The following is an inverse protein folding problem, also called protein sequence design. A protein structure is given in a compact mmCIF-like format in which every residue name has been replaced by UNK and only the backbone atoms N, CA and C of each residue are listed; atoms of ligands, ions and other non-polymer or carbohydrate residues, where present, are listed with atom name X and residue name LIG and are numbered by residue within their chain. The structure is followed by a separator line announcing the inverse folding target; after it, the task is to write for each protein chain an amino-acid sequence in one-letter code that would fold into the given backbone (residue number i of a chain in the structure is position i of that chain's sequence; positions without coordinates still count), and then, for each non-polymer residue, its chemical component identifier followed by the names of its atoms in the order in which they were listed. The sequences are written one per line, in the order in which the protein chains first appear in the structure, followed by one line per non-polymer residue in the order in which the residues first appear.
data_IF_552376131716
#
_entry.id   IF_552376131716
#
_cell.length_a   1.000
_cell.length_b   1.000
_cell.length_c   1.000
_cell.angle_alpha   90.00
_cell.angle_beta   90.00
_cell.angle_gamma   90.00
#
_symmetry.space_group_name_H-M   'P 1'
#
loop_
_entity.id
_entity.type
_entity.pdbx_description
1 polymer ?
#
# COMPACT_ATOMS: atom_id res chain seq x y z
N UNK A 1 36.84 8.54 -29.77
CA UNK A 1 35.52 9.14 -30.29
C UNK A 1 34.68 8.04 -30.75
N UNK A 2 34.34 6.85 -30.38
CA UNK A 2 33.38 5.94 -30.46
C UNK A 2 32.92 5.47 -29.24
N UNK A 3 33.77 5.44 -28.08
CA UNK A 3 32.97 5.53 -26.81
C UNK A 3 31.93 6.29 -26.39
N UNK A 4 31.95 7.66 -26.65
CA UNK A 4 31.02 8.44 -26.37
C UNK A 4 29.80 8.80 -26.22
N UNK A 5 30.05 8.31 -28.09
CA UNK A 5 28.44 7.58 -28.48
C UNK A 5 27.36 6.32 -28.33
N UNK A 6 28.53 5.65 -27.53
CA UNK A 6 27.56 4.85 -27.34
C UNK A 6 26.53 5.29 -25.57
N UNK A 7 27.60 5.39 -25.00
CA UNK A 7 27.15 6.26 -23.80
C UNK A 7 25.90 7.28 -23.92
N UNK A 8 25.99 7.70 -24.69
CA UNK A 8 25.20 8.87 -25.34
C UNK A 8 23.00 8.08 -26.07
N UNK A 9 23.78 7.40 -26.48
CA UNK A 9 22.56 6.14 -26.93
C UNK A 9 21.56 5.86 -25.67
N UNK A 10 22.99 5.36 -24.82
CA UNK A 10 21.93 4.48 -24.05
C UNK A 10 21.46 5.47 -22.79
N UNK A 11 22.03 6.65 -22.77
CA UNK A 11 21.06 7.60 -21.57
C UNK A 11 19.76 8.33 -22.33
N UNK A 12 19.47 8.39 -23.80
CA UNK A 12 18.47 8.32 -24.43
C UNK A 12 17.43 7.88 -24.29
N UNK A 13 17.99 6.47 -24.88
CA UNK A 13 17.07 5.10 -24.67
C UNK A 13 15.74 4.85 -23.22
N UNK A 14 16.72 4.96 -22.04
CA UNK A 14 16.91 5.05 -20.70
C UNK A 14 15.77 6.49 -20.77
N UNK A 15 15.89 7.29 -20.67
CA UNK A 15 14.86 8.62 -20.98
C UNK A 15 13.98 8.13 -21.51
N UNK A 16 13.49 7.92 -23.08
CA UNK A 16 12.60 7.72 -23.76
C UNK A 16 11.67 6.50 -22.97
N UNK A 17 12.23 5.45 -22.58
CA UNK A 17 11.31 4.62 -21.48
C UNK A 17 10.95 4.67 -20.68
N UNK A 18 11.64 5.64 -19.74
CA UNK A 18 11.06 6.55 -18.34
C UNK A 18 9.96 7.37 -18.84
N UNK A 19 9.91 8.25 -20.21
CA UNK A 19 9.05 9.14 -20.22
C UNK A 19 7.31 8.02 -20.67
N UNK A 20 7.69 6.61 -21.39
CA UNK A 20 6.98 6.07 -21.83
C UNK A 20 6.02 5.09 -20.47
N UNK A 21 6.72 5.68 -19.64
CA UNK A 21 6.81 4.57 -18.03
C UNK A 21 5.54 5.38 -17.65
N UNK A 22 6.14 6.68 -17.47
CA UNK A 22 5.07 7.89 -16.80
C UNK A 22 4.01 8.19 -17.62
N UNK A 23 3.85 8.38 -18.94
CA UNK A 23 2.34 8.03 -19.74
C UNK A 23 1.39 6.91 -19.71
N UNK A 24 2.30 5.75 -19.54
CA UNK A 24 1.54 4.71 -18.71
C UNK A 24 1.16 4.37 -17.41
N UNK A 25 1.81 5.13 -16.46
CA UNK A 25 1.34 5.08 -15.28
C UNK A 25 0.04 6.11 -15.11
N UNK A 26 0.23 7.23 -15.39
CA UNK A 26 -1.01 8.55 -15.83
C UNK A 26 -2.22 8.17 -16.64
N UNK A 27 -2.20 6.96 -17.19
CA UNK A 27 -3.13 6.86 -18.42
C UNK A 27 -3.89 5.31 -17.66
N UNK A 28 -2.95 4.80 -16.46
CA UNK A 28 -3.49 3.82 -15.18
C UNK A 28 -4.27 4.75 -14.28
N UNK A 29 -3.78 5.85 -14.08
CA UNK A 29 -4.75 6.90 -13.01
C UNK A 29 -6.00 7.04 -13.41
N UNK A 30 -5.98 7.91 -14.54
CA UNK A 30 -7.18 8.37 -15.65
C UNK A 30 -7.98 7.39 -16.02
N UNK A 31 -7.54 6.00 -15.90
CA UNK A 31 -8.93 4.79 -16.65
C UNK A 31 -9.36 4.47 -15.24
N UNK A 32 -8.88 3.90 -14.43
CA UNK A 32 -9.38 3.37 -13.05
C UNK A 32 -9.08 4.44 -11.84
N UNK A 33 -9.79 5.41 -12.20
CA UNK A 33 -9.37 6.27 -11.17
C UNK A 33 -10.52 5.88 -9.75
N UNK A 34 -11.21 4.97 -9.79
CA UNK A 34 -12.13 3.99 -9.08
C UNK A 34 -11.68 3.24 -8.26
N UNK A 35 -10.74 2.42 -9.39
CA UNK A 35 -9.89 1.29 -8.36
C UNK A 35 -8.73 1.83 -7.38
N UNK A 36 -8.74 1.81 -5.85
CA UNK A 36 -7.72 2.59 -5.20
C UNK A 36 -6.64 1.74 -5.01
N UNK A 37 -6.50 0.36 -5.67
CA UNK A 37 -5.24 -0.56 -5.59
C UNK A 37 -4.40 0.16 -6.94
N UNK A 38 -5.24 -0.24 -7.82
CA UNK A 38 -4.51 0.51 -9.25
C UNK A 38 -3.73 1.86 -8.97
N UNK A 39 -5.04 2.37 -8.48
CA UNK A 39 -4.18 3.94 -8.43
C UNK A 39 -3.08 3.94 -7.17
N UNK A 40 -3.40 3.42 -6.22
CA UNK A 40 -2.09 3.56 -5.31
C UNK A 40 -0.98 2.67 -5.87
N UNK A 41 -0.92 1.65 -6.76
CA UNK A 41 0.24 1.32 -7.17
C UNK A 41 0.97 1.77 -8.29
N UNK A 42 0.23 2.75 -8.78
CA UNK A 42 0.86 3.55 -9.69
C UNK A 42 1.79 4.83 -9.55
N UNK A 43 0.67 5.62 -8.46
CA UNK A 43 1.16 6.33 -7.49
C UNK A 43 2.35 6.62 -6.61
N UNK A 44 2.50 4.86 -6.32
CA UNK A 44 3.56 4.39 -5.36
C UNK A 44 4.91 4.40 -6.67
N UNK A 45 4.54 3.51 -7.48
CA UNK A 45 5.72 3.78 -8.59
C UNK A 45 5.99 5.36 -8.79
N UNK A 46 5.59 6.30 -9.28
CA UNK A 46 5.61 7.82 -9.42
C UNK A 46 6.51 8.60 -8.53
N UNK A 47 6.13 7.91 -7.05
CA UNK A 47 6.83 8.61 -5.76
C UNK A 47 8.07 8.15 -5.99
N UNK A 48 8.24 6.35 -5.87
CA UNK A 48 9.50 5.79 -5.52
C UNK A 48 10.50 5.72 -6.81
N UNK A 49 10.30 6.19 -7.85
CA UNK A 49 10.79 6.41 -9.03
C UNK A 49 11.26 7.98 -9.53
N UNK A 50 10.37 8.88 -8.85
CA UNK A 50 10.81 10.42 -9.02
C UNK A 50 10.06 10.24 -10.51
N UNK A 51 9.33 10.07 -10.80
CA UNK A 51 8.77 10.18 -12.38
C UNK A 51 8.14 11.52 -12.26
N UNK A 52 7.53 11.86 -11.53
CA UNK A 52 6.88 13.40 -11.54
C UNK A 52 8.07 14.57 -11.81
N UNK A 53 9.39 14.18 -12.11
CA UNK A 53 10.41 15.26 -12.29
C UNK A 53 10.02 15.01 -13.85
N UNK A 54 9.58 14.45 -14.50
CA UNK A 54 9.39 14.18 -16.23
C UNK A 54 8.71 15.08 -16.68
N UNK A 55 7.39 15.59 -15.89
CA UNK A 55 6.51 16.61 -15.72
C UNK A 55 7.24 18.24 -15.29
N UNK A 56 7.84 18.20 -15.00
CA UNK A 56 8.52 19.47 -14.13
C UNK A 56 8.42 19.27 -12.94
N UNK A 57 8.04 18.53 -11.85
CA UNK A 57 7.66 19.17 -10.67
C UNK A 57 8.48 18.59 -10.06
N UNK A 58 9.02 19.25 -8.74
CA UNK A 58 10.09 19.40 -8.10
C UNK A 58 9.16 18.35 -6.53
N UNK A 59 8.07 18.24 -6.18
CA UNK A 59 7.90 17.05 -5.43
C UNK A 59 6.54 15.99 -5.87
N UNK A 60 6.95 15.20 -5.38
CA UNK A 60 5.53 14.03 -4.91
C UNK A 60 4.13 14.94 -5.18
N UNK A 61 4.07 15.43 -3.90
CA UNK A 61 2.86 15.91 -3.76
C UNK A 61 2.61 16.82 -3.99
N UNK A 62 3.28 17.76 -4.70
CA UNK A 62 3.14 19.16 -6.16
C UNK A 62 2.28 18.34 -6.98
N UNK A 63 2.91 17.22 -7.07
CA UNK A 63 2.46 16.76 -8.54
C UNK A 63 1.12 16.20 -8.60
N UNK A 64 0.47 15.05 -7.56
CA UNK A 64 -0.53 14.73 -7.39
C UNK A 64 -1.48 16.05 -7.06
N UNK A 65 -1.37 17.16 -6.29
CA UNK A 65 -2.44 18.08 -6.06
C UNK A 65 -2.28 19.01 -7.36
N UNK A 66 -1.75 19.18 -8.27
CA UNK A 66 -1.86 19.87 -9.23
C UNK A 66 -1.85 18.91 -10.49
N UNK A 67 -1.70 17.73 -10.80
CA UNK A 67 -2.22 17.07 -11.74
C UNK A 67 -3.46 16.45 -11.45
N UNK A 68 -3.92 15.81 -10.28
CA UNK A 68 -4.93 14.99 -10.20
C UNK A 68 -5.86 15.69 -9.28
N UNK A 69 -5.87 16.91 -8.69
CA UNK A 69 -6.50 17.44 -7.62
C UNK A 69 -6.87 16.09 -6.66
N UNK A 70 -5.54 15.97 -5.82
CA UNK A 70 -5.25 14.80 -4.91
C UNK A 70 -4.81 15.50 -3.53
N UNK A 71 -5.32 15.60 -2.88
CA UNK A 71 -4.21 16.42 -1.53
C UNK A 71 -3.62 15.13 -1.01
N UNK A 72 -2.02 15.41 -0.48
CA UNK A 72 -1.32 14.60 -0.18
C UNK A 72 -1.72 13.68 0.57
N UNK A 73 -2.36 13.72 1.93
CA UNK A 73 -3.33 12.78 2.46
C UNK A 73 -3.66 11.75 1.99
N UNK A 74 -4.37 11.98 0.61
CA UNK A 74 -5.01 11.29 0.27
C UNK A 74 -4.36 10.41 -0.48
N UNK A 75 -2.94 10.80 -1.55
CA UNK A 75 -2.31 10.27 -2.12
C UNK A 75 -2.00 9.09 -1.43
N UNK A 76 -1.23 9.46 0.11
CA UNK A 76 -0.41 8.57 0.85
C UNK A 76 -1.09 7.59 1.43
N UNK A 77 -2.80 7.75 1.67
CA UNK A 77 -3.20 6.22 1.98
C UNK A 77 -3.56 5.50 1.33
N UNK A 78 -4.14 6.01 -0.66
CA UNK A 78 -4.34 5.08 -1.52
C UNK A 78 -2.64 4.35 -1.47
N UNK A 79 -1.94 4.98 -2.06
CA UNK A 79 -0.15 4.25 -1.50
C UNK A 79 -0.27 3.26 -0.20
N UNK A 80 -0.35 3.68 0.19
CA UNK A 80 -0.39 2.54 2.14
C UNK A 80 -1.51 1.31 1.75
N UNK A 81 -2.99 1.78 1.30
CA UNK A 81 -3.85 0.78 1.09
C UNK A 81 -3.37 -0.39 -0.09
N UNK A 82 -2.42 0.25 -0.97
CA UNK A 82 -1.73 -0.89 -2.44
C UNK A 82 -0.85 -1.61 -1.47
N UNK A 83 -0.11 -0.91 -0.36
CA UNK A 83 0.72 -1.83 -0.37
C UNK A 83 0.04 -3.00 1.24
N UNK A 84 -0.80 -2.68 1.88
CA UNK A 84 -1.57 -3.43 2.66
C UNK A 84 -1.85 -4.65 1.60
N UNK A 85 -3.19 -4.60 0.34
CA UNK A 85 -3.72 -5.33 -0.52
C UNK A 85 -2.17 -6.47 -1.19
N UNK A 86 -0.99 -6.04 -1.12
CA UNK A 86 0.18 -6.89 -1.71
C UNK A 86 0.52 -7.65 -0.44
N UNK A 87 0.52 -7.02 0.74
CA UNK A 87 0.58 -8.04 1.54
C UNK A 87 -0.13 -9.08 2.28
N UNK A 88 -1.66 -8.67 1.73
CA UNK A 88 -2.88 -9.59 2.28
C UNK A 88 -3.14 -10.24 0.73
N UNK A 89 -2.45 -10.28 -0.29
CA UNK A 89 -2.89 -11.18 -1.74
C UNK A 89 -2.30 -12.42 -1.89
N UNK A 90 -0.96 -12.52 -0.59
CA UNK A 90 -0.59 -14.30 -0.83
C UNK A 90 -1.19 -15.44 0.05
N UNK A 91 -2.34 -14.80 1.26
CA UNK A 91 -2.68 -15.14 1.92
C UNK A 91 -4.50 -15.85 1.73
N UNK A 92 -5.10 -15.54 0.47
CA UNK A 92 -6.42 -15.80 0.14
C UNK A 92 -7.16 -14.37 -0.53
N UNK A 93 -8.23 -14.92 -1.41
CA UNK A 93 -8.69 -14.27 -2.42
C UNK A 93 -10.45 -12.76 -1.79
N UNK A 94 -10.29 -13.11 -0.05
CA UNK A 94 -11.17 -12.51 0.39
C UNK A 94 -9.92 -11.18 1.01
N UNK A 95 -9.89 -9.77 0.57
CA UNK A 95 -9.27 -8.59 0.08
C UNK A 95 -10.23 -7.59 0.62
N UNK A 96 -9.59 -6.68 1.19
CA UNK A 96 -10.27 -4.89 1.67
C UNK A 96 -11.08 -4.63 0.50
N UNK A 97 -12.24 -4.12 0.02
CA UNK A 97 -12.69 -3.44 -1.04
C UNK A 97 -12.64 -2.14 -1.13
N UNK A 98 -12.11 -1.54 -0.11
CA UNK A 98 -12.03 0.24 -0.74
C UNK A 98 -10.65 0.42 0.35
N UNK A 99 -10.28 1.52 0.07
CA UNK A 99 -9.25 2.46 1.06
C UNK A 99 -9.64 2.37 2.55
N UNK A 100 -10.84 2.76 3.28
CA UNK A 100 -11.21 2.60 4.31
C UNK A 100 -11.12 1.57 4.91
N UNK A 101 -11.08 0.26 4.71
CA UNK A 101 -11.49 -1.17 4.93
C UNK A 101 -9.80 -1.28 5.17
N UNK A 102 -8.78 -0.99 3.87
CA UNK A 102 -7.44 -1.40 4.45
C UNK A 102 -7.09 -0.39 5.62
N UNK A 103 -7.26 0.78 5.70
CA UNK A 103 -6.77 1.70 6.85
C UNK A 103 -5.90 1.38 7.79
N UNK A 104 -7.04 0.50 8.75
CA UNK A 104 -6.68 -0.15 9.61
C UNK A 104 -5.59 -0.93 10.06
N UNK A 105 -5.46 -1.43 8.70
CA UNK A 105 -4.24 -2.73 8.77
C UNK A 105 -2.77 -1.56 8.31
N UNK A 106 -2.59 -0.29 8.03
CA UNK A 106 -1.53 0.08 7.41
C UNK A 106 -0.55 0.38 8.57
N UNK A 107 -0.82 0.61 9.86
CA UNK A 107 -0.10 0.98 11.17
C UNK A 107 0.58 -0.53 11.55
N UNK A 108 0.14 -1.74 11.00
CA UNK A 108 0.57 -2.75 11.31
C UNK A 108 1.66 -3.28 10.46
N UNK A 109 3.08 -4.22 10.82
CA UNK A 109 3.65 -4.96 10.12
C UNK A 109 3.13 -5.81 8.93
N UNK A 110 3.92 -5.89 7.67
CA UNK A 110 2.97 -7.54 6.66
C UNK A 110 2.76 -8.35 7.81
N UNK A 111 3.57 -8.86 8.28
CA UNK A 111 3.34 -10.58 8.92
C UNK A 111 2.20 -10.21 10.58
N UNK A 112 2.34 -9.03 10.64
CA UNK A 112 0.83 -8.96 11.60
C UNK A 112 -0.40 -8.23 10.92
N UNK A 113 -0.43 -7.71 9.69
CA UNK A 113 -1.22 -7.57 8.83
C UNK A 113 -1.99 -8.90 8.53
N UNK A 114 -1.35 -9.98 7.94
CA UNK A 114 -1.73 -11.08 7.40
C UNK A 114 -2.91 -11.81 8.53
N UNK A 115 -1.96 -11.68 9.65
CA UNK A 115 -2.35 -12.59 10.98
C UNK A 115 -4.17 -11.73 11.56
N UNK A 116 -3.91 -10.18 11.44
CA UNK A 116 -4.92 -9.74 11.77
C UNK A 116 -6.01 -10.00 10.92
N UNK A 117 -5.63 -9.70 9.36
CA UNK A 117 -6.91 -10.21 8.12
C UNK A 117 -7.45 -11.08 8.66
N UNK A 118 -6.28 -12.40 8.55
CA UNK A 118 -7.26 -13.96 8.94
C UNK A 118 -8.03 -14.17 9.79
N UNK A 119 -7.55 -13.53 11.09
CA UNK A 119 -8.36 -13.43 12.39
C UNK A 119 -10.12 -12.82 12.32
N UNK A 120 -9.92 -11.94 11.43
CA UNK A 120 -11.07 -10.84 11.11
C UNK A 120 -12.02 -11.50 10.10
N UNK A 121 -11.39 -12.60 8.95
CA UNK A 121 -12.32 -12.80 8.62
C UNK A 121 -12.98 -14.39 9.45
N UNK A 122 -12.13 -15.04 10.18
CA UNK A 122 -12.74 -16.14 11.01
C UNK A 122 -13.68 -15.67 11.93
N UNK A 123 -14.15 -14.39 11.92
CA UNK A 123 -15.30 -13.38 12.70
C UNK A 123 -16.66 -13.69 11.94
N UNK A 124 -16.18 -13.89 11.00
CA UNK A 124 -17.78 -13.86 9.97
C UNK A 124 -18.62 -12.26 9.89
N UNK A 125 -17.76 -11.97 10.33
CA UNK A 125 -18.33 -9.47 10.67
C UNK A 125 -18.76 -9.29 9.32
N UNK A 126 -19.58 -8.48 9.03
CA UNK A 126 -19.32 -7.96 7.75
C UNK A 126 -18.13 -6.94 7.47
N UNK A 127 -17.55 -6.65 6.25
CA UNK A 127 -16.83 -6.47 5.59
C UNK A 127 -17.08 -4.86 5.91
N UNK A 128 -16.77 -4.12 6.73
CA UNK A 128 -16.67 -2.76 7.05
C UNK A 128 -15.31 -2.18 7.76
N UNK A 129 -14.71 -0.82 7.74
CA UNK A 129 -13.85 -0.27 7.88
C UNK A 129 -13.93 -0.54 9.95
N UNK A 130 -14.85 0.18 10.03
CA UNK A 130 -16.03 0.07 11.74
C UNK A 130 -15.54 -1.58 12.25
N UNK A 131 -15.85 -2.45 11.38
CA UNK A 131 -15.46 -3.83 12.00
C UNK A 131 -14.48 -4.31 12.36
N UNK A 132 -13.56 -4.11 10.92
CA UNK A 132 -12.12 -3.74 10.81
C UNK A 132 -11.76 -3.54 12.28
N UNK A 133 -11.43 -2.19 12.19
CA UNK A 133 -10.69 -1.33 13.20
C UNK A 133 -11.54 -1.96 14.89
N UNK A 134 -12.23 -1.72 15.45
CA UNK A 134 -12.75 -2.77 15.91
C UNK A 134 -12.10 -3.92 16.17
N UNK A 135 -11.96 -4.94 15.81
CA UNK A 135 -11.09 -6.08 15.95
C UNK A 135 -9.91 -5.80 15.97
N UNK A 136 -9.33 -5.36 14.81
CA UNK A 136 -7.87 -4.64 15.83
C UNK A 136 -7.18 -4.07 16.69
N UNK A 137 -8.05 -3.44 17.34
CA UNK A 137 -8.19 -2.74 18.58
C UNK A 137 -8.08 -3.53 20.01
N UNK A 138 -9.21 -4.57 19.66
CA UNK A 138 -9.35 -5.24 20.52
C UNK A 138 -8.33 -6.65 20.80
N UNK A 139 -7.67 -7.21 19.73
CA UNK A 139 -6.39 -8.16 19.00
C UNK A 139 -5.22 -7.55 20.06
N UNK A 140 -5.32 -6.15 19.62
CA UNK A 140 -3.82 -5.19 20.30
C UNK A 140 -4.18 -4.99 21.70
N UNK A 141 -5.19 -5.05 22.54
CA UNK A 141 -5.33 -5.67 23.90
C UNK A 141 -5.36 -6.73 24.54
N UNK A 142 -5.09 -7.59 23.63
CA UNK A 142 -4.61 -8.96 24.20
C UNK A 142 -3.18 -9.23 24.47
N UNK A 143 -3.17 -9.75 25.97
CA UNK A 143 -1.97 -9.99 26.51
C UNK A 143 -1.32 -10.71 25.79
N UNK A 144 0.10 -10.66 25.01
CA UNK A 144 0.88 -11.75 23.96
C UNK A 144 0.47 -13.02 24.50
N UNK A 145 0.38 -14.15 24.05
CA UNK A 145 0.27 -15.65 24.02
C UNK A 145 0.99 -16.16 25.81
N UNK A 146 2.11 -15.71 25.18
CA UNK A 146 3.04 -16.13 26.24
C UNK A 146 2.78 -15.81 27.53
N UNK A 147 1.81 -14.94 27.88
CA UNK A 147 1.59 -14.99 29.15
C UNK A 147 0.41 -15.59 29.84
N UNK A 148 -0.49 -16.29 29.00
CA UNK A 148 -1.52 -17.04 29.17
C UNK A 148 -0.74 -18.95 29.27
N UNK A 149 0.67 -19.05 28.50
CA UNK A 149 1.06 -20.20 29.06
C UNK A 149 1.69 -20.39 30.28
N UNK A 150 2.30 -19.33 30.60
CA UNK A 150 3.44 -19.05 32.10
C UNK A 150 2.05 -19.03 33.26
N UNK A 151 0.81 -18.48 32.72
CA UNK A 151 -0.13 -18.03 34.09
C UNK A 151 -0.88 -20.31 33.85
N UNK A 152 -0.79 -20.28 33.05
CA UNK A 152 -1.42 -21.72 32.95
C UNK A 152 -0.82 -22.54 33.75
N UNK A 153 0.48 -22.68 33.71
CA UNK A 153 1.63 -23.47 33.98
C UNK A 153 1.81 -23.23 35.98
N UNK A 154 1.79 -22.04 36.29
CA UNK A 154 1.95 -21.92 37.48
C UNK A 154 0.49 -22.23 38.06
N UNK A 155 -0.48 -22.53 37.85
CA UNK A 155 -1.76 -22.66 38.31
C UNK A 155 -2.34 -24.13 38.02
N UNK A 156 -1.40 -24.82 37.64
CA UNK A 156 -1.68 -26.01 37.49
C UNK A 156 -1.49 -27.42 38.64
N UNK A 157 -0.60 -26.42 39.48
CA UNK A 157 0.30 -27.22 40.77
C UNK A 157 -0.59 -26.52 42.06
N UNK A 158 -1.31 -25.95 42.08
CA UNK A 158 -2.26 -25.56 43.04
C UNK A 158 -3.90 -25.97 43.25
#
# INVERSE_FOLDING_TARGET
MLQERKGDQSMVEKSELSDRRMAHLEAVIEKYRQDFYAVGKALNEIRDGHHYQKLSFTTFERYVNVRWDISKSHAYRLIEAFSVMDNLSPIGDVLPKNEAQARPLTRLDPHSQRKAWRGFLKTQKPLSALNIKRFISLDEQKPPSRFVEIVSEQYKDA
#
